data_IF_487966297756
#
_entry.id   IF_487966297756
#
_cell.length_a   1.000
_cell.length_b   1.000
_cell.length_c   1.000
_cell.angle_alpha   90.00
_cell.angle_beta   90.00
_cell.angle_gamma   90.00
#
_symmetry.space_group_name_H-M   'P 1'
#
loop_
_entity.id
_entity.type
_entity.pdbx_description
1 polymer ?
#
# COMPACT_ATOMS: atom_id res chain seq x y z
N UNK A 1 12.78 10.09 5.39
CA UNK A 1 11.58 9.56 4.53
C UNK A 1 10.42 9.92 4.92
N UNK A 2 9.15 10.08 4.24
CA UNK A 2 7.85 10.41 4.82
C UNK A 2 7.17 9.18 3.90
N UNK A 3 6.57 8.47 5.05
CA UNK A 3 5.28 7.35 4.44
C UNK A 3 4.12 7.76 3.84
N UNK A 4 3.15 7.84 3.29
CA UNK A 4 1.92 8.16 3.30
C UNK A 4 0.61 7.47 3.11
N UNK A 5 -0.37 6.51 3.00
CA UNK A 5 -1.34 5.41 2.61
C UNK A 5 -2.75 6.23 2.22
N UNK A 6 -2.50 5.99 1.00
CA UNK A 6 -3.71 6.74 0.01
C UNK A 6 -4.99 5.67 -0.50
N UNK A 7 -4.42 4.36 -0.37
CA UNK A 7 -5.43 3.48 -0.87
C UNK A 7 -4.25 1.82 -0.16
N UNK A 8 -5.01 1.01 -0.24
CA UNK A 8 -4.49 0.13 1.10
C UNK A 8 -5.24 -1.21 0.65
N UNK A 9 -6.73 -1.26 -0.04
CA UNK A 9 -7.41 -2.47 -0.28
C UNK A 9 -7.02 -3.30 -1.35
N UNK A 10 -6.91 -4.14 -1.26
CA UNK A 10 -6.57 -5.52 -2.25
C UNK A 10 -8.02 -5.83 -3.36
N UNK A 11 -7.58 -5.73 -4.37
CA UNK A 11 -8.39 -6.56 -5.73
C UNK A 11 -9.96 -5.48 -6.32
N UNK A 12 -9.82 -4.66 -5.35
CA UNK A 12 -11.55 -3.80 -5.71
C UNK A 12 -11.65 -2.71 -4.28
N UNK A 13 -11.75 -1.53 -5.18
CA UNK A 13 -12.36 -0.36 -3.93
C UNK A 13 -13.24 -0.80 -3.27
N UNK A 14 -13.38 -0.87 -2.13
CA UNK A 14 -14.52 -1.17 -0.74
C UNK A 14 -14.77 -0.04 -0.12
N UNK A 15 -15.75 0.80 -0.43
CA UNK A 15 -16.16 1.78 -0.10
C UNK A 15 -17.29 1.47 1.51
N UNK A 16 -17.68 2.16 2.59
CA UNK A 16 -18.01 1.93 3.99
C UNK A 16 -19.80 1.51 3.19
N UNK A 17 -20.72 0.27 3.59
CA UNK A 17 -21.23 -0.01 3.31
C UNK A 17 -22.62 0.69 4.56
N UNK A 18 -23.79 1.54 3.61
CA UNK A 18 -24.44 2.00 4.63
C UNK A 18 -24.72 1.48 6.21
N UNK A 19 -24.85 -0.05 6.29
CA UNK A 19 -25.29 -0.89 7.20
C UNK A 19 -23.83 -0.92 7.81
N UNK A 20 -22.44 -0.27 7.67
CA UNK A 20 -21.65 -0.10 8.15
C UNK A 20 -21.53 1.31 8.98
N UNK A 21 -21.88 2.20 8.71
CA UNK A 21 -21.42 3.31 9.11
C UNK A 21 -22.87 3.78 10.17
N UNK A 22 -24.24 2.50 9.97
CA UNK A 22 -25.08 2.43 11.20
C UNK A 22 -24.48 1.95 12.33
N UNK A 23 -24.22 0.88 11.61
CA UNK A 23 -23.47 0.11 13.07
C UNK A 23 -22.41 0.72 13.67
N UNK A 24 -21.39 1.69 13.15
CA UNK A 24 -20.63 2.36 13.84
C UNK A 24 -21.27 3.85 14.79
N UNK A 25 -22.41 4.24 14.04
CA UNK A 25 -22.83 5.22 14.80
C UNK A 25 -23.65 4.29 16.16
N UNK A 26 -24.34 3.25 15.62
CA UNK A 26 -25.19 2.79 16.92
C UNK A 26 -23.82 2.25 18.08
N UNK A 27 -22.89 1.64 17.51
CA UNK A 27 -21.77 1.44 19.09
C UNK A 27 -21.37 3.12 19.36
N UNK A 28 -20.94 3.76 18.93
CA UNK A 28 -21.06 5.12 19.60
C UNK A 28 -22.06 5.57 21.02
N UNK A 29 -23.38 5.52 20.05
CA UNK A 29 -24.24 6.05 21.25
C UNK A 29 -25.18 4.91 22.21
N UNK A 30 -24.19 3.45 22.13
CA UNK A 30 -24.18 2.53 23.27
C UNK A 30 -23.18 2.86 23.86
N UNK A 31 -21.89 3.64 24.27
CA UNK A 31 -20.99 4.13 24.80
C UNK A 31 -21.25 5.09 25.58
N UNK A 32 -21.64 6.64 25.11
CA UNK A 32 -21.74 7.77 25.15
C UNK A 32 -22.35 7.29 26.75
N UNK A 33 -21.73 8.50 27.41
CA UNK A 33 -22.70 8.75 29.15
C UNK A 33 -22.93 10.20 28.86
N UNK A 34 -23.81 10.89 29.73
CA UNK A 34 -24.16 12.22 29.96
C UNK A 34 -22.61 13.30 30.42
N UNK A 35 -22.07 12.54 31.06
CA UNK A 35 -20.45 13.19 31.08
C UNK A 35 -19.65 13.61 29.88
N UNK A 36 -19.64 12.85 29.11
CA UNK A 36 -19.11 12.87 27.66
C UNK A 36 -20.26 14.12 26.63
N UNK A 37 -20.84 14.14 27.15
CA UNK A 37 -22.18 15.44 26.56
C UNK A 37 -21.85 16.89 27.44
N UNK A 38 -21.12 17.07 28.63
CA UNK A 38 -21.18 18.41 29.14
C UNK A 38 -20.25 19.37 28.38
N UNK A 39 -19.53 19.02 27.59
CA UNK A 39 -18.84 20.17 26.79
C UNK A 39 -18.08 19.60 25.15
N UNK A 40 -17.49 20.53 24.64
CA UNK A 40 -17.11 20.18 23.41
C UNK A 40 -15.75 19.74 23.48
N UNK A 41 -14.99 19.88 24.63
CA UNK A 41 -13.79 19.24 25.08
C UNK A 41 -14.02 17.79 25.51
N UNK A 42 -14.75 17.25 26.24
CA UNK A 42 -15.50 15.77 26.95
C UNK A 42 -16.02 14.84 25.99
N UNK A 43 -16.78 15.26 24.50
CA UNK A 43 -17.01 15.08 23.17
C UNK A 43 -15.60 14.77 22.41
N UNK A 44 -15.33 15.46 22.17
CA UNK A 44 -13.32 14.99 21.80
C UNK A 44 -12.90 14.00 22.16
N UNK A 45 -12.71 14.31 23.72
CA UNK A 45 -11.85 13.33 24.25
C UNK A 45 -12.59 11.85 24.49
N UNK A 46 -14.31 12.00 24.64
CA UNK A 46 -14.71 10.55 24.10
C UNK A 46 -14.69 10.05 22.72
N UNK A 47 -14.71 11.12 21.92
CA UNK A 47 -14.76 10.04 20.10
C UNK A 47 -13.18 9.87 20.32
N UNK A 48 -12.27 10.42 20.84
CA UNK A 48 -10.67 10.12 20.15
C UNK A 48 -10.24 8.45 21.09
N UNK A 49 -11.29 8.32 22.21
CA UNK A 49 -10.79 7.18 23.14
C UNK A 49 -11.88 5.71 22.42
N UNK A 50 -12.52 6.30 21.04
CA UNK A 50 -12.94 4.97 20.81
C UNK A 50 -11.99 4.17 20.06
N UNK A 51 -12.64 2.90 19.59
CA UNK A 51 -11.72 2.28 18.92
C UNK A 51 -11.51 2.54 17.50
N UNK A 52 -10.71 2.70 16.79
CA UNK A 52 -10.00 3.28 15.28
C UNK A 52 -11.62 2.53 14.46
N UNK A 53 -11.73 1.15 14.21
CA UNK A 53 -12.88 0.43 13.72
C UNK A 53 -14.47 1.14 14.04
N UNK A 54 -14.34 2.20 15.13
CA UNK A 54 -15.43 2.87 15.43
C UNK A 54 -15.66 4.28 15.05
N UNK A 55 -14.71 4.86 15.43
CA UNK A 55 -14.59 6.65 15.12
C UNK A 55 -13.87 6.83 13.84
N UNK A 56 -13.06 5.96 12.60
CA UNK A 56 -12.52 5.78 11.59
C UNK A 56 -12.80 4.70 10.54
N UNK A 57 -11.99 4.76 9.39
CA UNK A 57 -11.91 3.88 8.50
C UNK A 57 -10.48 3.77 7.96
N UNK A 58 -10.53 2.02 7.73
CA UNK A 58 -9.17 1.41 7.48
C UNK A 58 -9.20 2.06 6.04
N UNK A 59 -10.07 2.94 5.50
CA UNK A 59 -10.32 2.67 3.83
C UNK A 59 -10.95 2.29 3.17
N UNK A 60 -10.91 2.54 1.82
CA UNK A 60 -11.71 2.34 0.83
C UNK A 60 -10.91 1.58 -0.74
N UNK A 61 -9.93 2.45 -0.64
CA UNK A 61 -9.30 2.88 -1.96
C UNK A 61 -8.25 1.66 -2.24
N UNK A 62 -7.82 1.37 -3.17
CA UNK A 62 -7.09 0.31 -3.84
C UNK A 62 -5.46 0.88 -4.12
N UNK A 63 -4.43 0.34 -4.03
CA UNK A 63 -3.23 0.39 -3.39
C UNK A 63 -2.56 1.95 -4.42
N UNK A 64 -2.15 2.86 -3.58
CA UNK A 64 -1.18 4.34 -3.59
C UNK A 64 -0.77 4.24 -2.44
N UNK A 65 0.41 4.58 -2.66
CA UNK A 65 1.19 4.94 -1.19
C UNK A 65 2.34 6.09 -2.10
N UNK A 66 2.40 7.26 -1.17
CA UNK A 66 3.35 8.26 -1.19
C UNK A 66 4.33 8.20 -0.22
N UNK A 67 5.78 8.38 -0.84
CA UNK A 67 6.99 8.30 -0.15
C UNK A 67 7.58 9.86 -0.67
N UNK A 68 8.11 10.16 -0.23
CA UNK A 68 9.23 11.61 0.16
C UNK A 68 10.06 11.73 0.52
N UNK A 69 11.66 11.97 0.00
CA UNK A 69 12.43 11.73 0.79
C UNK A 69 13.30 13.34 1.28
N UNK A 70 14.05 13.04 2.16
CA UNK A 70 14.11 13.88 2.82
C UNK A 70 14.57 15.46 1.65
N UNK A 71 14.73 15.36 0.69
CA UNK A 71 15.30 16.63 -0.18
C UNK A 71 13.48 16.53 -1.33
N UNK A 72 12.64 16.41 -0.56
CA UNK A 72 11.27 16.40 -0.77
C UNK A 72 11.05 15.79 -2.35
N UNK A 73 11.58 14.87 -2.72
CA UNK A 73 11.50 13.82 -4.16
C UNK A 73 10.02 13.17 -3.64
N UNK A 74 9.29 13.37 -4.82
CA UNK A 74 8.09 12.80 -4.70
C UNK A 74 8.14 11.17 -5.57
N UNK A 75 8.10 10.02 -4.98
CA UNK A 75 7.29 8.92 -5.09
C UNK A 75 6.22 8.75 -4.60
N UNK A 76 5.34 7.68 -6.07
CA UNK A 76 4.11 7.24 -5.65
C UNK A 76 4.05 5.45 -5.73
N UNK A 77 4.09 4.64 -5.56
CA UNK A 77 3.71 3.16 -5.32
C UNK A 77 2.65 2.64 -5.49
N UNK A 78 2.17 2.13 -6.74
CA UNK A 78 1.07 1.91 -7.38
C UNK A 78 0.31 2.55 -7.82
N UNK A 79 -0.66 2.67 -8.57
CA UNK A 79 -1.73 3.40 -8.98
C UNK A 79 -2.88 3.34 -9.46
N UNK A 80 -3.53 2.80 -8.03
CA UNK A 80 -4.89 2.13 -7.62
C UNK A 80 -5.88 3.57 -7.38
N UNK A 81 -6.82 3.19 -7.24
CA UNK A 81 -7.86 4.47 -6.88
C UNK A 81 -7.32 4.98 -5.59
N UNK A 82 -6.24 4.83 -4.57
CA UNK A 82 -5.65 5.69 -3.65
C UNK A 82 -5.49 7.13 -4.83
N UNK A 83 -4.47 6.35 -5.75
CA UNK A 83 -4.04 7.75 -6.98
C UNK A 83 -5.01 8.99 -7.16
N UNK A 84 -5.82 8.50 -7.60
CA UNK A 84 -6.91 9.63 -7.73
C UNK A 84 -7.65 10.51 -6.28
N UNK A 85 -7.24 9.55 -5.09
CA UNK A 85 -7.18 10.77 -3.51
C UNK A 85 -5.95 11.64 -3.43
N UNK A 86 -5.07 10.99 -3.88
CA UNK A 86 -3.32 11.95 -4.03
C UNK A 86 -3.61 13.32 -5.02
N UNK A 87 -3.90 12.48 -6.14
CA UNK A 87 -4.60 13.62 -6.94
C UNK A 87 -5.20 14.32 -6.36
N UNK A 88 -6.26 14.73 -6.03
CA UNK A 88 -6.97 15.54 -5.42
C UNK A 88 -6.51 16.50 -4.10
N UNK A 89 -6.59 15.24 -3.08
CA UNK A 89 -5.76 16.13 -2.03
C UNK A 89 -4.46 16.14 -1.24
N UNK A 90 -3.75 15.38 -1.97
CA UNK A 90 -1.91 15.64 -1.85
C UNK A 90 -1.19 16.69 -2.42
N UNK A 91 -0.29 16.87 -1.25
CA UNK A 91 0.93 17.76 -1.97
C UNK A 91 1.26 17.76 -2.74
N UNK A 92 1.15 18.41 -4.33
CA UNK A 92 1.59 18.03 -5.47
C UNK A 92 3.54 18.79 -5.08
N UNK A 93 4.30 17.99 -6.16
CA UNK A 93 5.54 18.49 -6.28
C UNK A 93 5.75 19.91 -6.92
N UNK A 94 6.21 20.86 -6.26
CA UNK A 94 6.17 22.41 -6.87
C UNK A 94 6.73 22.12 -8.59
N UNK A 95 8.21 21.23 -8.79
CA UNK A 95 8.67 21.00 -9.85
C UNK A 95 7.46 20.30 -10.99
N UNK A 96 6.38 19.91 -10.76
CA UNK A 96 5.27 19.17 -11.81
C UNK A 96 6.55 17.74 -11.78
N UNK A 97 7.40 17.13 -11.02
CA UNK A 97 7.89 15.74 -11.14
C UNK A 97 7.21 15.02 -10.36
N UNK A 98 6.74 13.47 -11.00
CA UNK A 98 6.64 12.36 -10.04
C UNK A 98 7.31 11.22 -10.56
N UNK A 99 7.52 10.58 -9.71
CA UNK A 99 8.51 8.97 -9.86
C UNK A 99 7.17 7.88 -9.37
N UNK A 100 6.77 7.71 -10.52
CA UNK A 100 5.96 6.46 -10.38
C UNK A 100 6.33 5.01 -10.43
N UNK A 101 6.32 4.29 -9.65
CA UNK A 101 7.05 2.75 -8.90
C UNK A 101 5.71 1.88 -9.35
N UNK A 102 5.62 1.01 -9.91
CA UNK A 102 4.27 -0.22 -10.60
C UNK A 102 4.87 -1.40 -10.00
N UNK A 103 4.15 -2.21 -9.27
CA UNK A 103 4.38 -3.72 -8.49
C UNK A 103 4.19 -4.59 -9.88
N UNK A 104 3.17 -4.00 -10.38
CA UNK A 104 2.48 -5.28 -11.66
C UNK A 104 1.15 -4.03 -12.29
N UNK A 105 0.89 -5.11 -12.97
CA UNK A 105 -0.54 -4.60 -13.65
C UNK A 105 -2.12 -4.92 -13.38
N UNK A 106 -2.59 -5.61 -12.69
CA UNK A 106 -3.33 -6.01 -12.01
C UNK A 106 -4.39 -4.52 -11.79
N UNK A 107 -5.34 -4.74 -12.51
CA UNK A 107 -6.65 -3.68 -12.08
C UNK A 107 -6.27 -2.61 -11.62
N UNK A 108 -6.42 -3.31 -9.78
CA UNK A 108 -6.33 -2.76 -8.40
C UNK A 108 -5.13 -2.01 -8.29
N UNK A 109 -4.34 -2.26 -9.18
CA UNK A 109 -2.75 -1.26 -8.93
C UNK A 109 -2.73 -0.43 -9.64
N UNK A 110 -3.47 -0.54 -10.95
CA UNK A 110 -3.75 0.66 -12.29
C UNK A 110 -4.52 1.72 -12.74
N UNK A 111 -6.11 1.02 -11.80
CA UNK A 111 -7.14 2.02 -12.17
C UNK A 111 -7.32 3.37 -12.09
N UNK A 112 -6.58 3.61 -11.34
CA UNK A 112 -6.15 5.37 -11.01
C UNK A 112 -6.23 6.30 -12.12
N UNK A 113 -5.09 5.74 -12.72
CA UNK A 113 -4.08 6.62 -13.51
C UNK A 113 -4.83 7.33 -14.85
N UNK A 114 -5.66 6.44 -15.23
CA UNK A 114 -6.43 7.18 -16.00
C UNK A 114 -7.45 8.62 -15.53
N UNK A 115 -7.34 8.67 -14.11
CA UNK A 115 -8.31 9.55 -13.54
C UNK A 115 -7.09 10.47 -12.39
N UNK A 116 -5.69 10.91 -12.83
CA UNK A 116 -4.55 11.42 -12.46
C UNK A 116 -4.76 12.66 -12.95
N UNK A 117 -5.12 13.13 -12.28
CA UNK A 117 -5.18 14.87 -13.25
C UNK A 117 -4.09 15.64 -13.43
N UNK A 118 -3.18 15.40 -12.81
CA UNK A 118 -1.97 15.63 -13.13
C UNK A 118 -1.21 15.24 -14.43
N UNK A 119 -1.50 13.92 -15.08
CA UNK A 119 -1.17 13.59 -15.83
C UNK A 119 -1.38 14.38 -17.40
N UNK A 120 -2.68 15.18 -17.42
CA UNK A 120 -3.06 15.95 -18.30
C UNK A 120 -2.41 17.38 -18.42
N UNK A 121 -1.71 17.92 -17.22
CA UNK A 121 -0.97 19.14 -17.41
C UNK A 121 0.14 19.29 -17.92
N UNK A 122 0.26 20.10 -19.08
CA UNK A 122 1.59 19.90 -19.79
C UNK A 122 2.60 20.08 -19.32
N UNK A 123 2.78 20.46 -17.85
CA UNK A 123 3.84 21.19 -16.95
C UNK A 123 4.36 19.96 -16.18
N UNK A 124 3.61 19.38 -16.33
CA UNK A 124 3.99 17.63 -15.39
C UNK A 124 5.26 16.76 -16.06
N UNK A 125 5.87 16.00 -15.61
CA UNK A 125 6.90 15.34 -16.01
C UNK A 125 6.45 13.65 -14.91
N UNK A 126 6.08 13.03 -15.85
CA UNK A 126 6.19 11.54 -14.91
C UNK A 126 6.84 10.61 -15.61
N UNK A 127 7.85 10.11 -14.52
CA UNK A 127 8.83 8.85 -14.70
C UNK A 127 8.39 7.63 -14.23
N UNK A 128 7.90 6.46 -14.74
CA UNK A 128 7.49 5.72 -14.67
C UNK A 128 8.90 4.39 -14.73
N UNK A 129 8.66 3.71 -13.51
CA UNK A 129 10.04 2.89 -13.07
C UNK A 129 8.99 1.27 -12.60
N UNK A 130 9.71 0.63 -13.84
CA UNK A 130 8.96 -1.11 -13.59
C UNK A 130 9.39 -2.17 -14.29
N UNK A 131 9.88 -3.20 -13.78
CA UNK A 131 10.34 -4.13 -14.65
C UNK A 131 9.45 -5.08 -15.63
N UNK A 132 8.66 -4.37 -16.15
CA UNK A 132 7.62 -4.99 -17.09
C UNK A 132 8.43 -3.79 -18.47
N UNK A 133 8.52 -4.56 -19.74
CA UNK A 133 8.93 -3.89 -20.70
C UNK A 133 7.86 -3.43 -21.56
N UNK A 134 6.57 -4.05 -21.26
CA UNK A 134 5.18 -3.77 -22.10
C UNK A 134 4.67 -2.59 -21.42
N UNK A 135 5.17 -1.71 -20.51
CA UNK A 135 4.17 -1.37 -19.17
C UNK A 135 3.89 0.06 -19.93
N UNK A 136 4.24 0.22 -21.00
CA UNK A 136 3.56 1.55 -21.86
C UNK A 136 1.98 0.93 -22.59
N UNK A 137 2.16 0.00 -23.15
CA UNK A 137 1.37 -1.04 -23.59
C UNK A 137 0.13 -1.23 -22.76
N UNK A 138 0.55 -1.54 -21.49
CA UNK A 138 -0.48 -2.59 -20.56
C UNK A 138 -1.92 -0.53 -20.52
N UNK A 139 -0.60 0.44 -19.93
CA UNK A 139 -1.37 1.46 -19.48
C UNK A 139 -2.76 2.05 -20.92
N UNK A 140 -1.56 2.07 -21.40
CA UNK A 140 -2.74 2.24 -23.15
C UNK A 140 -3.69 1.79 -23.49
N UNK A 141 -3.67 0.18 -23.19
CA UNK A 141 -4.86 -0.24 -23.30
C UNK A 141 -5.63 -0.31 -22.43
N UNK A 142 -5.77 -0.04 -21.09
CA UNK A 142 -6.31 0.56 -20.30
C UNK A 142 -7.18 1.83 -20.48
N UNK A 143 -6.55 2.76 -21.11
CA UNK A 143 -6.91 4.25 -20.93
C UNK A 143 -7.66 4.45 -22.71
N UNK A 144 -7.55 3.53 -23.27
CA UNK A 144 -7.91 3.72 -24.69
C UNK A 144 -9.43 3.33 -25.03
N UNK A 145 -10.01 3.48 -26.23
CA UNK A 145 -11.44 3.40 -26.59
C UNK A 145 -11.36 1.91 -26.51
N UNK A 146 -12.55 1.17 -26.49
CA UNK A 146 -14.04 1.87 -25.79
C UNK A 146 -13.84 1.97 -24.55
N UNK A 147 -13.12 1.76 -23.71
CA UNK A 147 -12.48 1.58 -22.52
C UNK A 147 -13.17 2.89 -21.44
N UNK A 148 -12.41 4.04 -22.17
CA UNK A 148 -11.83 5.53 -21.79
C UNK A 148 -12.51 6.56 -23.28
N UNK A 149 -13.12 7.99 -22.74
CA UNK A 149 -13.22 9.09 -23.82
C UNK A 149 -12.13 8.92 -24.51
N UNK A 150 -12.16 9.62 -25.82
CA UNK A 150 -11.31 9.91 -27.17
C UNK A 150 -10.05 11.03 -26.03
N UNK A 151 -11.06 11.81 -25.60
CA UNK A 151 -10.30 13.36 -24.81
C UNK A 151 -9.80 12.83 -23.57
N UNK A 152 -10.04 11.55 -23.14
CA UNK A 152 -9.07 11.89 -22.16
C UNK A 152 -8.52 10.33 -22.15
N UNK A 153 -7.87 9.95 -23.32
CA UNK A 153 -7.35 8.65 -23.51
C UNK A 153 -5.43 8.81 -23.19
N UNK A 154 -5.23 7.88 -23.53
CA UNK A 154 -3.63 7.39 -23.26
C UNK A 154 -2.63 8.71 -24.15
N UNK A 155 -3.14 8.61 -25.37
CA UNK A 155 -2.52 9.75 -26.45
C UNK A 155 -2.47 11.13 -26.27
N UNK A 156 -3.46 11.45 -24.85
CA UNK A 156 -3.88 12.96 -23.97
C UNK A 156 -2.61 12.94 -23.64
N UNK A 157 -1.88 12.32 -22.78
CA UNK A 157 -1.06 12.21 -21.78
C UNK A 157 0.46 12.06 -22.20
N UNK A 158 0.40 10.72 -22.82
CA UNK A 158 1.53 10.24 -23.38
C UNK A 158 2.77 11.22 -23.40
N UNK A 159 2.75 12.36 -23.93
CA UNK A 159 3.66 13.05 -24.06
C UNK A 159 4.54 14.13 -23.05
N UNK A 160 3.62 13.80 -21.42
CA UNK A 160 3.85 13.72 -20.30
C UNK A 160 4.93 12.42 -19.37
N UNK A 161 4.81 10.93 -20.04
CA UNK A 161 5.40 9.83 -19.79
C UNK A 161 6.33 9.75 -20.01
N UNK A 162 7.47 9.39 -18.92
CA UNK A 162 9.02 8.36 -19.49
C UNK A 162 9.04 7.15 -19.08
N UNK A 163 9.07 6.08 -19.72
CA UNK A 163 9.14 4.93 -18.88
C UNK A 163 10.64 4.23 -18.64
N UNK A 164 11.18 3.58 -17.79
CA UNK A 164 11.95 3.01 -16.98
C UNK A 164 12.55 1.70 -16.95
N UNK A 165 12.88 0.78 -17.66
CA UNK A 165 13.05 -0.77 -17.35
C UNK A 165 13.79 -0.80 -16.17
N UNK A 166 13.49 -1.15 -14.74
CA UNK A 166 14.12 -1.18 -13.86
C UNK A 166 14.46 -3.13 -14.66
N UNK A 167 15.41 -3.49 -13.76
CA UNK A 167 16.29 -5.19 -13.48
C UNK A 167 16.85 -5.05 -11.89
N UNK A 168 16.07 -6.44 -11.24
CA UNK A 168 16.45 -7.00 -10.20
C UNK A 168 18.00 -7.04 -10.35
N UNK A 169 18.38 -6.73 -8.52
CA UNK A 169 19.79 -6.34 -8.87
C UNK A 169 20.98 -5.35 -9.18
N UNK A 170 20.04 -4.42 -10.18
CA UNK A 170 21.01 -3.42 -10.50
C UNK A 170 19.91 -2.13 -10.37
N UNK A 171 20.51 -1.47 -8.99
CA UNK A 171 19.99 -0.51 -7.96
C UNK A 171 20.35 0.95 -8.88
N UNK A 172 18.94 1.44 -8.30
CA UNK A 172 19.18 3.30 -9.14
C UNK A 172 19.06 3.92 -8.35
N UNK A 173 19.57 5.64 -8.40
CA UNK A 173 19.38 6.74 -7.55
C UNK A 173 18.07 7.75 -7.89
N UNK A 174 17.89 7.72 -7.42
CA UNK A 174 16.72 9.44 -7.31
C UNK A 174 16.48 10.29 -6.14
N UNK A 175 16.69 11.27 -6.47
CA UNK A 175 16.19 12.36 -4.98
C UNK A 175 17.26 11.76 -3.96
N UNK A 176 18.54 11.59 -3.98
CA UNK A 176 18.53 11.21 -2.42
C UNK A 176 18.85 8.73 -2.18
N UNK A 177 17.88 9.07 -3.01
CA UNK A 177 17.22 7.42 -2.46
C UNK A 177 18.01 6.26 -2.98
N UNK A 178 18.69 5.01 -2.65
CA UNK A 178 18.96 4.18 -3.18
C UNK A 178 17.65 3.16 -3.45
N UNK A 179 17.31 2.86 -4.99
CA UNK A 179 16.07 2.11 -5.31
C UNK A 179 16.31 0.75 -5.50
N UNK A 180 16.26 -0.34 -5.33
CA UNK A 180 15.97 -1.48 -5.55
C UNK A 180 14.67 -2.26 -5.86
N UNK A 181 14.28 -3.05 -6.96
CA UNK A 181 13.04 -4.27 -6.89
C UNK A 181 13.89 -5.62 -6.75
N UNK A 182 12.69 -6.57 -6.20
CA UNK A 182 13.15 -7.75 -6.27
C UNK A 182 11.82 -8.44 -6.78
N UNK A 183 11.95 -9.48 -7.62
CA UNK A 183 10.38 -10.22 -8.07
C UNK A 183 10.22 -11.30 -7.26
N UNK A 184 8.70 -11.11 -7.13
CA UNK A 184 8.26 -12.26 -6.06
C UNK A 184 7.03 -12.62 -7.18
N UNK A 185 7.01 -14.44 -6.53
CA UNK A 185 5.47 -15.09 -6.60
C UNK A 185 4.25 -14.48 -6.54
N UNK A 186 3.57 -14.34 -8.14
CA UNK A 186 2.19 -13.76 -8.12
C UNK A 186 1.97 -13.75 -9.73
N UNK A 187 0.78 -14.52 -9.69
CA UNK A 187 0.11 -14.87 -10.78
C UNK A 187 0.25 -13.92 -12.06
N UNK A 188 1.37 -13.65 -12.77
CA UNK A 188 1.58 -12.63 -13.82
C UNK A 188 3.12 -11.76 -13.76
N UNK A 189 3.60 -12.24 -12.38
CA UNK A 189 4.90 -11.61 -11.37
C UNK A 189 4.28 -10.61 -11.01
N UNK A 190 5.02 -10.30 -9.67
CA UNK A 190 4.65 -8.83 -8.91
C UNK A 190 6.37 -8.42 -8.28
N UNK A 191 6.52 -7.48 -8.08
CA UNK A 191 7.73 -6.91 -8.01
C UNK A 191 7.85 -6.10 -6.83
N UNK A 192 8.48 -6.26 -5.46
CA UNK A 192 8.83 -5.50 -4.29
C UNK A 192 9.78 -4.23 -4.45
N UNK A 193 9.77 -3.10 -3.84
CA UNK A 193 10.77 -2.31 -4.35
C UNK A 193 10.88 -1.58 -2.53
N UNK A 194 12.66 -1.86 -2.90
CA UNK A 194 13.18 -1.31 -1.80
C UNK A 194 14.02 0.51 -1.47
N UNK A 195 13.44 1.20 -0.97
CA UNK A 195 13.42 2.80 -0.50
C UNK A 195 15.05 2.98 0.36
N UNK A 196 16.25 3.55 0.36
CA UNK A 196 16.83 3.55 1.04
C UNK A 196 17.41 4.86 1.16
N UNK A 197 17.38 5.49 2.05
CA UNK A 197 17.90 6.71 2.96
C UNK A 197 19.03 7.24 4.23
N UNK A 198 19.85 7.30 4.02
CA UNK A 198 20.63 7.16 5.64
C UNK A 198 20.47 5.93 6.46
N UNK A 199 20.66 5.33 5.56
CA UNK A 199 21.22 3.69 6.59
C UNK A 199 19.22 2.94 6.60
N UNK A 200 18.35 3.83 6.65
CA UNK A 200 17.00 3.47 6.74
C UNK A 200 16.30 3.14 5.47
N UNK A 201 15.76 2.04 5.95
CA UNK A 201 14.58 1.04 4.93
C UNK A 201 13.59 0.80 5.07
N UNK A 202 12.95 1.49 3.95
CA UNK A 202 11.59 0.88 3.66
C UNK A 202 10.76 -0.39 2.35
N UNK A 203 10.37 -1.14 2.43
CA UNK A 203 9.82 -2.31 1.32
C UNK A 203 8.36 -1.93 1.54
N UNK A 204 8.33 -1.80 0.05
CA UNK A 204 7.00 -2.30 -0.32
C UNK A 204 6.90 -3.22 -1.41
N UNK A 205 6.13 -4.59 -0.62
CA UNK A 205 5.93 -5.65 -1.16
C UNK A 205 4.46 -6.08 -1.65
N UNK A 206 3.71 -5.14 -2.22
CA UNK A 206 2.33 -5.50 -1.93
C UNK A 206 1.96 -7.33 -3.07
N UNK A 207 0.92 -8.15 -3.47
CA UNK A 207 0.48 -9.09 -4.27
C UNK A 207 2.17 -10.12 -3.73
N UNK A 208 2.10 -11.11 -3.02
CA UNK A 208 3.01 -12.02 -2.91
C UNK A 208 2.31 -13.17 -2.74
N UNK A 209 2.67 -14.54 -3.09
CA UNK A 209 2.39 -15.28 -2.28
C UNK A 209 3.48 -15.79 -1.95
N UNK A 210 4.33 -16.18 -0.65
CA UNK A 210 5.23 -16.69 0.07
C UNK A 210 5.64 -18.06 -0.28
N UNK A 211 6.70 -18.61 -1.41
CA UNK A 211 7.43 -19.68 -1.39
C UNK A 211 8.21 -20.50 -0.51
N UNK A 212 9.12 -21.58 -0.08
CA UNK A 212 9.41 -21.59 1.24
C UNK A 212 11.22 -21.23 0.81
N UNK A 213 11.15 -21.60 -0.47
CA UNK A 213 12.76 -19.93 -1.37
C UNK A 213 12.70 -19.04 -0.51
N UNK A 214 11.66 -18.17 0.00
CA UNK A 214 11.48 -16.78 0.35
C UNK A 214 12.44 -16.79 1.89
N UNK A 215 12.35 -17.88 2.14
CA UNK A 215 12.82 -17.80 3.42
C UNK A 215 14.32 -18.16 3.81
N UNK A 216 14.79 -18.82 2.98
CA UNK A 216 16.68 -19.18 2.67
C UNK A 216 17.10 -17.59 2.83
N UNK A 217 18.20 -18.08 3.89
CA UNK A 217 18.70 -17.19 4.12
C UNK A 217 20.06 -17.46 3.42
N UNK A 218 20.32 -17.88 2.78
CA UNK A 218 21.53 -18.46 1.96
C UNK A 218 21.41 -18.06 0.77
N UNK A 219 20.40 -17.57 0.43
CA UNK A 219 20.17 -17.15 -0.87
C UNK A 219 20.77 -15.86 -1.10
N UNK A 220 21.19 -15.11 -1.57
CA UNK A 220 21.81 -14.14 -1.87
C UNK A 220 21.08 -12.61 -1.94
N UNK A 221 19.77 -13.46 -3.08
CA UNK A 221 18.88 -12.55 -3.63
C UNK A 221 17.68 -12.13 -2.43
N UNK A 222 17.63 -13.23 -1.39
CA UNK A 222 16.85 -13.04 -0.73
C UNK A 222 16.99 -11.84 0.49
N UNK A 223 18.25 -11.67 0.84
CA UNK A 223 18.94 -10.61 1.63
C UNK A 223 18.62 -9.55 0.84
N UNK A 224 17.40 -9.01 0.09
CA UNK A 224 16.69 -7.64 -0.14
C UNK A 224 15.64 -7.68 1.04
N UNK A 225 15.24 -8.11 1.78
CA UNK A 225 14.55 -7.95 2.84
C UNK A 225 15.59 -7.81 4.09
N UNK A 226 16.42 -8.50 4.56
CA UNK A 226 17.12 -8.13 5.48
C UNK A 226 17.28 -7.11 6.02
N UNK A 227 16.84 -6.85 7.44
CA UNK A 227 16.70 -5.91 8.31
C UNK A 227 16.07 -4.30 8.09
N UNK A 228 14.96 -4.49 7.22
CA UNK A 228 14.21 -3.59 6.80
C UNK A 228 13.99 -2.71 8.02
N UNK A 229 13.75 -1.17 8.29
CA UNK A 229 13.25 -0.92 9.52
C UNK A 229 11.43 -1.03 9.17
N UNK A 230 10.69 -0.57 7.46
CA UNK A 230 9.58 -0.81 7.62
C UNK A 230 9.21 -1.70 6.68
N UNK A 231 8.63 -2.96 6.62
CA UNK A 231 8.01 -3.53 5.17
C UNK A 231 6.28 -3.52 5.49
N UNK A 232 5.84 -2.94 4.65
CA UNK A 232 4.27 -2.82 3.69
C UNK A 232 4.39 -4.30 3.07
N UNK A 233 3.29 -5.31 4.03
CA UNK A 233 3.20 -6.37 2.93
C UNK A 233 1.77 -7.36 2.43
N UNK A 234 1.92 -8.13 1.67
CA UNK A 234 0.52 -8.61 1.32
C UNK A 234 0.33 -9.22 2.43
N UNK A 235 -0.91 -9.12 3.17
CA UNK A 235 -1.57 -9.73 4.49
C UNK A 235 -3.31 -10.31 3.83
N UNK A 236 -3.38 -10.11 3.20
CA UNK A 236 -4.93 -9.90 2.50
C UNK A 236 -5.47 -11.56 3.22
N UNK A 237 -5.27 -12.51 3.80
CA UNK A 237 -5.90 -13.62 4.18
C UNK A 237 -5.91 -14.06 5.41
N UNK A 238 -7.01 -14.46 5.95
CA UNK A 238 -6.70 -15.47 7.52
C UNK A 238 -6.06 -17.09 6.77
N UNK A 239 -5.67 -17.68 7.73
CA UNK A 239 -4.76 -18.95 7.50
C UNK A 239 -5.81 -19.85 6.47
N UNK A 240 -6.73 -20.14 7.36
CA UNK A 240 -7.81 -20.71 6.56
C UNK A 240 -8.53 -20.25 4.90
N UNK A 241 -8.31 -19.21 4.95
CA UNK A 241 -8.81 -18.60 3.43
C UNK A 241 -7.10 -18.73 2.15
N UNK A 242 -6.30 -18.45 3.23
CA UNK A 242 -5.06 -18.54 2.24
C UNK A 242 -5.55 -20.25 2.13
N UNK A 243 -5.29 -21.28 2.91
CA UNK A 243 -4.79 -22.35 2.46
C UNK A 243 -6.46 -22.80 0.74
N UNK A 244 -7.70 -22.18 0.89
CA UNK A 244 -8.51 -22.74 0.33
C UNK A 244 -7.81 -21.94 -1.35
N UNK A 245 -7.04 -20.80 -1.43
CA UNK A 245 -6.62 -20.37 -2.04
C UNK A 245 -4.69 -20.09 -2.71
N UNK A 246 -4.91 -21.14 -2.50
CA UNK A 246 -2.94 -21.61 -3.10
C UNK A 246 -3.07 -21.26 -4.89
N UNK A 247 -1.87 -20.08 -5.22
CA UNK A 247 -1.49 -19.93 -6.95
C UNK A 247 -2.74 -18.64 -7.13
N UNK A 248 -2.96 -17.97 -5.60
CA UNK A 248 -4.53 -16.47 -6.10
C UNK A 248 -3.19 -15.67 -5.94
N UNK A 249 -1.80 -16.01 -5.45
CA UNK A 249 -0.66 -14.64 -5.37
C UNK A 249 -1.15 -14.03 -4.36
N UNK A 250 -1.51 -14.31 -2.99
CA UNK A 250 -1.52 -13.69 -1.92
C UNK A 250 -1.18 -14.15 -0.19
N UNK A 251 -0.92 -14.09 1.02
CA UNK A 251 -0.81 -14.48 1.84
C UNK A 251 -1.33 -14.06 3.02
N UNK A 252 -1.16 -15.27 4.12
CA UNK A 252 -1.94 -15.16 5.51
C UNK A 252 -1.06 -13.99 6.28
N UNK A 253 -1.57 -13.28 7.11
CA UNK A 253 -1.40 -12.19 8.33
C UNK A 253 -0.22 -12.89 8.57
N UNK A 254 -0.16 -14.56 9.14
CA UNK A 254 0.42 -15.18 10.09
C UNK A 254 1.62 -15.88 9.46
N UNK A 255 1.50 -15.60 7.61
CA UNK A 255 2.35 -16.03 6.65
C UNK A 255 3.28 -14.76 6.52
N UNK A 256 3.08 -13.52 6.80
CA UNK A 256 3.73 -12.25 6.85
C UNK A 256 4.41 -12.06 7.97
N UNK A 257 3.87 -12.15 9.16
CA UNK A 257 4.91 -12.40 10.31
C UNK A 257 5.96 -13.63 10.48
N UNK A 258 5.62 -14.44 10.35
CA UNK A 258 6.48 -15.74 10.22
C UNK A 258 7.78 -14.85 8.96
N UNK A 259 7.50 -14.42 7.73
CA UNK A 259 8.63 -13.91 7.02
C UNK A 259 9.19 -12.84 7.54
N UNK A 260 8.43 -11.79 7.68
CA UNK A 260 9.01 -10.49 8.54
C UNK A 260 9.99 -10.87 9.82
N UNK A 261 9.54 -11.96 10.51
CA UNK A 261 10.28 -12.35 11.47
C UNK A 261 11.81 -13.03 11.14
N UNK A 262 11.50 -13.80 10.19
CA UNK A 262 12.96 -15.03 9.31
C UNK A 262 14.08 -13.63 8.85
N UNK A 263 13.39 -12.43 8.43
CA UNK A 263 13.93 -11.36 7.98
C UNK A 263 14.54 -10.21 8.77
N UNK A 264 14.32 -10.31 10.03
CA UNK A 264 14.46 -9.20 11.17
C UNK A 264 13.87 -8.01 11.20
N UNK A 265 12.67 -7.66 10.37
CA UNK A 265 12.13 -6.76 10.17
C UNK A 265 11.81 -6.02 11.40
N UNK A 266 11.62 -4.97 11.53
CA UNK A 266 11.87 -3.82 13.07
C UNK A 266 9.84 -3.96 12.89
N UNK A 267 9.55 -3.07 11.85
CA UNK A 267 7.59 -2.57 11.85
C UNK A 267 7.05 -3.55 10.46
N UNK A 268 6.08 -4.44 10.72
CA UNK A 268 5.33 -4.55 9.70
C UNK A 268 4.37 -4.37 9.71
N UNK A 269 3.48 -3.40 8.43
CA UNK A 269 2.31 -2.88 8.09
C UNK A 269 1.71 -3.97 7.02
N UNK A 270 0.31 -4.61 7.50
CA UNK A 270 -0.40 -5.48 7.13
C UNK A 270 -1.36 -4.61 6.13
N UNK A 271 -1.18 -5.17 4.28
CA UNK A 271 -1.17 -4.03 3.30
C UNK A 271 -2.31 -5.23 2.66
N UNK A 272 -2.76 -4.73 1.47
CA UNK A 272 -3.65 -5.64 0.35
C UNK A 272 -4.63 -5.85 0.81
N UNK A 273 -5.57 -5.22 2.07
CA UNK A 273 -6.96 -5.99 2.87
C UNK A 273 -7.74 -6.52 1.83
N UNK A 274 -8.42 -7.77 1.96
CA UNK A 274 -9.62 -8.60 1.74
C UNK A 274 -10.62 -7.62 1.23
N UNK A 275 -11.61 -7.38 0.02
CA UNK A 275 -12.62 -6.83 -0.30
C UNK A 275 -13.46 -6.72 1.21
N UNK A 276 -14.08 -8.18 1.43
CA UNK A 276 -15.04 -8.55 2.21
C UNK A 276 -14.60 -8.31 3.42
N UNK A 277 -13.53 -7.99 4.16
CA UNK A 277 -13.40 -7.46 5.07
C UNK A 277 -13.73 -5.98 5.62
N UNK A 278 -14.48 -6.11 6.54
CA UNK A 278 -14.62 -4.78 7.52
C UNK A 278 -13.60 -4.38 8.83
N UNK A 279 -14.01 -3.07 8.77
CA UNK A 279 -12.54 -2.36 9.73
C UNK A 279 -12.84 -3.05 11.14
N UNK A 280 -13.58 -3.72 11.53
CA UNK A 280 -13.76 -4.46 12.88
C UNK A 280 -12.73 -5.95 12.74
N UNK A 281 -13.19 -6.33 11.67
CA UNK A 281 -12.45 -7.52 10.78
C UNK A 281 -11.36 -7.46 11.18
N UNK A 282 -10.64 -6.23 10.68
CA UNK A 282 -9.10 -5.74 10.48
C UNK A 282 -8.42 -5.64 11.77
N UNK A 283 -9.21 -5.12 12.32
CA UNK A 283 -8.99 -4.65 14.10
C UNK A 283 -8.54 -5.99 14.62
N UNK A 284 -9.71 -7.68 14.69
CA UNK A 284 -9.52 -8.17 14.79
C UNK A 284 -8.19 -9.56 14.66
N UNK A 285 -7.69 -8.86 13.29
CA UNK A 285 -6.80 -9.66 12.97
C UNK A 285 -5.36 -8.91 12.96
N UNK A 286 -5.22 -7.67 13.51
CA UNK A 286 -3.95 -7.08 14.48
C UNK A 286 -3.76 -7.76 15.62
N UNK A 287 -4.83 -8.34 16.31
CA UNK A 287 -5.10 -8.74 17.89
C UNK A 287 -4.65 -10.09 17.43
N UNK A 288 -5.23 -10.45 16.78
CA UNK A 288 -5.01 -11.87 16.37
C UNK A 288 -3.32 -12.21 15.87
N UNK A 289 -2.65 -11.32 15.22
CA UNK A 289 -1.41 -11.41 14.80
C UNK A 289 -0.53 -10.82 15.75
N UNK A 290 -0.82 -10.34 16.96
CA UNK A 290 -0.23 -9.58 18.20
C UNK A 290 -0.21 -10.55 18.71
N UNK A 291 -0.99 -11.87 19.01
CA UNK A 291 -1.24 -13.08 19.96
C UNK A 291 -0.35 -14.24 19.71
N UNK A 292 -0.31 -14.00 18.12
CA UNK A 292 0.43 -15.09 17.19
C UNK A 292 1.85 -14.86 17.03
N UNK A 293 2.11 -13.33 17.43
CA UNK A 293 3.95 -13.17 17.35
C UNK A 293 4.15 -13.40 18.66
N UNK A 294 3.23 -13.45 20.25
CA UNK A 294 3.85 -13.41 21.17
C UNK A 294 4.24 -15.00 21.73
N UNK A 295 3.46 -15.46 20.85
CA UNK A 295 4.09 -17.54 20.49
C UNK A 295 5.28 -17.81 20.23
N UNK A 296 5.31 -17.14 19.24
CA UNK A 296 6.49 -17.18 17.85
C UNK A 296 7.88 -17.02 18.80
N UNK A 297 7.79 -15.35 20.25
CA UNK A 297 8.56 -15.41 21.35
C UNK A 297 9.84 -14.10 20.37
N UNK A 298 8.71 -13.69 19.17
CA UNK A 298 9.40 -12.41 18.64
C UNK A 298 9.28 -11.42 19.39
N UNK A 299 9.83 -10.78 19.86
CA UNK A 299 9.23 -9.32 20.63
C UNK A 299 9.74 -7.89 20.12
N UNK A 300 10.61 -8.25 19.05
CA UNK A 300 11.33 -6.92 18.24
C UNK A 300 10.44 -6.48 17.03
N UNK A 301 9.84 -7.56 16.50
CA UNK A 301 8.84 -7.12 15.02
C UNK A 301 7.40 -6.03 16.35
N UNK A 302 7.17 -4.94 15.22
CA UNK A 302 5.49 -4.76 15.49
C UNK A 302 5.06 -4.27 14.71
N UNK A 303 3.87 -4.73 14.89
CA UNK A 303 2.44 -5.11 14.01
C UNK A 303 1.54 -3.63 13.64
N UNK A 304 1.09 -3.53 12.85
CA UNK A 304 0.11 -2.70 12.11
C UNK A 304 -0.41 -2.88 10.98
N UNK A 305 -2.26 -2.28 11.06
CA UNK A 305 -2.56 -1.99 9.78
C UNK A 305 -2.46 -1.11 9.44
N UNK A 306 -2.15 -1.26 8.01
CA UNK A 306 -2.10 -0.13 6.89
C UNK A 306 -3.80 0.67 6.85
N UNK A 307 -3.51 1.84 6.85
CA UNK A 307 -5.14 2.63 6.95
C UNK A 307 -4.98 3.93 5.79
N UNK A 308 -6.00 4.27 5.13
CA UNK A 308 -5.53 5.86 4.43
C UNK A 308 -5.41 6.89 5.40
N UNK A 309 -4.76 7.56 4.94
CA UNK A 309 -4.67 9.00 5.68
C UNK A 309 -3.35 8.69 6.81
N UNK A 310 -2.93 7.62 6.85
CA UNK A 310 -1.88 7.01 8.23
C UNK A 310 -0.33 7.36 7.85
N UNK A 311 0.67 8.21 8.35
CA UNK A 311 1.89 8.40 7.58
C UNK A 311 2.85 7.75 9.11
N UNK A 312 4.38 8.07 8.33
CA UNK A 312 5.27 7.03 8.84
C UNK A 312 6.21 7.95 8.77
N UNK A 313 6.46 8.25 9.68
CA UNK A 313 8.00 9.08 9.05
C UNK A 313 9.36 7.76 9.76
N UNK A 314 10.79 7.94 8.57
CA UNK A 314 11.80 7.26 8.90
C UNK A 314 13.13 7.78 8.92
#
# INVERSE_FOLDING_TARGET
MLIHFWGVRGSLPTPLKNAQVQAKIAAVVSRISPKDLESSESKMKFLSSLPEWIYGTIGGNTPCIELRSKSDELFLLDCGTGLREFSVAGRQPENGHYNIFLSHFHWDHIQGFPFFGQSFSPNSKIDIYTPFADAEEYLERQSSLPYFPINACFESVKNQLSFHLMQEGNPIEIGGLKIECHRMFHPGDSYSYSFEEDGKRFIYSTDVELQTSDFDKGCARNKFFENADVLVFDSQYTNPEAAKKVNWGHNSFSSAIDFASNWNIKNLYFFHHEPNYDDKKLDSILDAGNNYKKYKSNRNLNLYISKEGQEIQL
#
